data_IF_286859950296
#
_entry.id   IF_286859950296
#
_cell.length_a   1.000
_cell.length_b   1.000
_cell.length_c   1.000
_cell.angle_alpha   90.00
_cell.angle_beta   90.00
_cell.angle_gamma   90.00
#
_symmetry.space_group_name_H-M   'P 1'
#
loop_
_entity.id
_entity.type
_entity.pdbx_description
1 polymer ?
#
# COMPACT_ATOMS: atom_id res chain seq x y z
N UNK A 1 5.71 -5.09 0.64
CA UNK A 1 6.82 -4.58 1.65
C UNK A 1 6.03 -3.16 2.23
N UNK A 2 5.69 -1.87 1.16
CA UNK A 2 4.77 -1.04 1.31
C UNK A 2 4.19 -0.81 2.68
N UNK A 3 2.63 -1.70 2.79
CA UNK A 3 1.92 -1.66 4.06
C UNK A 3 2.09 -1.71 4.90
N UNK A 4 3.56 -2.42 5.21
CA UNK A 4 4.09 -2.68 6.55
C UNK A 4 4.82 -1.53 6.97
N UNK A 5 6.13 -1.22 6.42
CA UNK A 5 6.49 0.23 6.34
C UNK A 5 5.94 0.97 6.50
N UNK A 6 4.29 1.31 6.19
CA UNK A 6 3.39 2.45 6.58
C UNK A 6 2.56 1.93 7.61
N UNK A 7 2.36 0.62 8.54
CA UNK A 7 2.69 0.38 9.60
C UNK A 7 3.33 0.32 10.65
N UNK A 8 4.07 0.08 10.50
CA UNK A 8 5.63 0.81 11.41
C UNK A 8 5.77 2.31 11.73
N UNK A 9 5.49 2.84 10.05
CA UNK A 9 5.67 4.07 10.35
C UNK A 9 4.57 5.23 11.16
N UNK A 10 3.35 4.18 11.00
CA UNK A 10 2.03 4.71 11.90
C UNK A 10 1.91 4.44 13.73
N UNK A 11 2.82 3.35 13.98
CA UNK A 11 2.61 2.68 14.97
C UNK A 11 3.50 3.64 15.67
N UNK A 12 4.99 4.01 15.21
CA UNK A 12 5.65 5.44 15.35
C UNK A 12 5.79 6.89 15.55
N UNK A 13 4.39 6.74 14.91
CA UNK A 13 3.98 8.40 14.88
C UNK A 13 2.73 8.21 16.03
N UNK A 14 2.04 7.25 16.24
CA UNK A 14 0.58 7.20 17.20
C UNK A 14 0.97 8.48 18.37
N UNK A 15 2.19 8.06 19.34
CA UNK A 15 2.01 8.88 20.19
C UNK A 15 1.82 10.27 19.80
N UNK A 16 2.14 11.01 19.26
CA UNK A 16 1.25 12.32 18.97
C UNK A 16 0.44 12.67 17.88
N UNK A 17 -0.59 11.49 17.25
CA UNK A 17 -1.58 11.55 16.52
C UNK A 17 -2.84 11.38 17.21
N UNK A 18 -2.05 10.61 18.41
CA UNK A 18 -3.63 10.24 19.87
C UNK A 18 -4.38 11.72 20.08
N UNK A 19 -3.45 12.57 20.05
CA UNK A 19 -4.23 14.11 20.65
C UNK A 19 -5.25 14.56 19.77
N UNK A 20 -5.28 14.17 18.26
CA UNK A 20 -6.26 14.65 17.39
C UNK A 20 -6.92 13.10 16.75
N UNK A 21 -6.58 12.52 16.91
CA UNK A 21 -7.82 10.94 16.97
C UNK A 21 -7.57 9.88 18.14
N UNK A 22 -9.12 9.27 18.15
CA UNK A 22 -9.31 8.55 18.98
C UNK A 22 -8.94 7.02 18.67
N UNK A 23 -9.22 6.12 20.14
CA UNK A 23 -8.95 5.02 20.13
C UNK A 23 -9.70 4.02 18.46
N UNK A 24 -10.83 4.63 18.00
CA UNK A 24 -11.42 3.50 17.14
C UNK A 24 -10.37 4.22 16.06
N UNK A 25 -10.32 5.26 15.47
CA UNK A 25 -9.69 5.33 14.53
C UNK A 25 -8.37 4.64 14.01
N UNK A 26 -7.34 4.97 15.58
CA UNK A 26 -6.65 3.61 15.69
C UNK A 26 -6.36 2.36 15.10
N UNK A 27 -7.58 1.51 15.84
CA UNK A 27 -7.99 0.27 16.02
C UNK A 27 -8.21 -0.18 14.19
N UNK A 28 -9.32 0.64 13.76
CA UNK A 28 -9.26 0.72 12.32
C UNK A 28 -8.48 0.95 11.41
N UNK A 29 -7.27 1.86 11.35
CA UNK A 29 -6.56 2.22 10.71
C UNK A 29 -5.18 1.03 10.81
N UNK A 30 -5.24 0.93 12.12
CA UNK A 30 -4.08 -0.81 12.01
C UNK A 30 -4.89 -2.20 11.11
N UNK A 31 -6.03 -2.15 11.76
CA UNK A 31 -6.79 -3.30 10.81
C UNK A 31 -6.58 -3.39 9.38
N UNK A 32 -6.91 -2.28 8.86
CA UNK A 32 -6.70 -1.90 7.40
C UNK A 32 -5.91 -2.55 6.96
N UNK A 33 -4.88 -1.40 7.19
CA UNK A 33 -3.20 -1.33 6.88
C UNK A 33 -2.35 -3.49 7.06
N UNK A 34 -2.98 -3.86 8.11
CA UNK A 34 -2.70 -5.42 8.03
C UNK A 34 -3.52 -6.33 7.19
N UNK A 35 -4.64 -5.86 7.13
CA UNK A 35 -5.51 -6.84 6.91
C UNK A 35 -5.20 -6.30 4.77
N UNK A 36 -5.35 -5.61 4.44
CA UNK A 36 -4.58 -5.29 3.39
C UNK A 36 -3.09 -6.19 2.60
N UNK A 37 -2.31 -5.71 3.71
CA UNK A 37 -0.79 -6.46 3.69
C UNK A 37 -0.82 -8.51 3.65
N UNK A 38 -1.81 -8.42 4.71
CA UNK A 38 -2.06 -10.02 4.72
C UNK A 38 -2.93 -10.34 2.93
N UNK A 39 -3.84 -9.47 2.43
CA UNK A 39 -4.36 -9.93 1.69
C UNK A 39 -3.34 -9.50 0.12
N UNK A 40 -2.53 -9.07 0.08
CA UNK A 40 -1.45 -8.91 -0.83
C UNK A 40 -0.50 -9.95 -0.33
N UNK A 41 0.04 -10.91 0.65
CA UNK A 41 0.63 -11.27 1.07
C UNK A 41 0.16 -12.95 0.71
N UNK A 42 -0.82 -13.01 0.61
CA UNK A 42 -2.06 -14.44 0.68
C UNK A 42 -2.24 -14.23 -1.40
N UNK A 43 -2.14 -13.02 -1.77
CA UNK A 43 -2.10 -13.22 -3.29
C UNK A 43 -3.50 -13.62 -3.71
N UNK A 44 -4.27 -12.76 -2.79
CA UNK A 44 -5.99 -12.60 -2.81
C UNK A 44 -6.10 -11.46 -4.00
N UNK A 45 -5.02 -10.62 -3.96
CA UNK A 45 -5.17 -9.23 -4.40
C UNK A 45 -3.86 -9.03 -5.00
N UNK A 46 -4.10 -8.09 -6.28
CA UNK A 46 -2.63 -8.02 -6.63
C UNK A 46 -2.37 -6.56 -7.58
N UNK A 47 -1.13 -6.02 -7.60
CA UNK A 47 -0.90 -5.03 -8.45
C UNK A 47 -0.17 -4.72 -9.59
N UNK A 48 -0.84 -3.92 -10.69
CA UNK A 48 -0.39 -4.54 -11.76
C UNK A 48 0.14 -3.26 -12.38
N UNK A 49 1.36 -3.27 -12.87
CA UNK A 49 1.77 -2.09 -14.15
C UNK A 49 0.95 -2.48 -15.03
N UNK A 50 0.72 -1.96 -16.57
CA UNK A 50 -0.04 -2.11 -17.38
C UNK A 50 1.03 -0.80 -18.36
N UNK A 51 1.44 -1.01 -19.45
CA UNK A 51 2.29 0.51 -20.41
C UNK A 51 1.66 -0.67 -21.87
N UNK A 52 0.85 0.74 -22.03
CA UNK A 52 -0.12 0.41 -23.76
C UNK A 52 0.70 1.99 -24.40
N UNK A 53 0.75 1.54 -25.88
CA UNK A 53 1.21 2.32 -26.90
C UNK A 53 0.00 2.26 -28.04
N UNK A 54 0.01 3.33 -29.00
CA UNK A 54 -0.87 3.17 -30.31
C UNK A 54 -0.29 2.15 -31.14
N UNK A 55 -1.67 1.45 -31.59
CA UNK A 55 -0.73 0.46 -32.78
C UNK A 55 -0.17 1.40 -33.97
N UNK A 56 0.76 0.71 -34.64
CA UNK A 56 1.70 1.31 -35.70
C UNK A 56 3.01 2.10 -34.54
N UNK A 57 3.24 2.47 -33.07
CA UNK A 57 4.32 2.90 -32.75
C UNK A 57 5.55 1.57 -32.76
N UNK A 58 6.56 2.19 -32.61
CA UNK A 58 7.55 1.66 -31.84
C UNK A 58 7.61 1.14 -30.54
N UNK A 59 7.99 0.16 -29.95
CA UNK A 59 7.36 -0.64 -28.70
C UNK A 59 8.68 0.01 -28.12
N UNK A 60 8.35 1.17 -27.07
CA UNK A 60 9.28 1.46 -26.05
C UNK A 60 9.76 0.73 -25.01
N UNK A 61 11.26 0.41 -24.71
CA UNK A 61 12.02 -0.18 -23.61
C UNK A 61 11.33 -0.29 -22.63
N UNK A 62 10.48 -0.85 -21.92
CA UNK A 62 9.74 -1.03 -20.56
C UNK A 62 9.91 -2.05 -19.56
N UNK A 63 11.09 -2.92 -19.54
CA UNK A 63 11.52 -3.53 -18.78
C UNK A 63 12.47 -2.60 -17.43
N UNK A 64 11.65 -2.51 -16.80
CA UNK A 64 12.23 -1.84 -15.02
C UNK A 64 13.18 -2.90 -14.86
N UNK A 65 14.08 -3.61 -15.10
CA UNK A 65 15.35 -4.67 -14.38
C UNK A 65 15.50 -3.91 -13.02
#
# INVERSE_FOLDING_TARGET
>A
RTLMAWYSNFEAAWPRLKEQYDQRFYRMWRFYLLSSAAAFRSRTIQLWQIVMTKPGRTRPDCRII
#
